data_IF_834842399194
#
_entry.id   IF_834842399194
#
_cell.length_a   1.000
_cell.length_b   1.000
_cell.length_c   1.000
_cell.angle_alpha   90.00
_cell.angle_beta   90.00
_cell.angle_gamma   90.00
#
_symmetry.space_group_name_H-M   'P 1'
#
loop_
_entity.id
_entity.type
_entity.pdbx_description
1 polymer ?
#
# COMPACT_ATOMS: atom_id res chain seq x y z
N UNK A 1 -5.25 1.88 12.06
CA UNK A 1 -4.92 3.35 12.03
C UNK A 1 -5.65 4.41 11.61
N UNK A 2 -5.67 5.56 11.96
CA UNK A 2 -6.94 6.62 11.21
C UNK A 2 -6.24 7.90 10.43
N UNK A 3 -6.74 7.57 9.26
CA UNK A 3 -6.35 7.89 8.12
C UNK A 3 -5.17 7.37 7.29
N UNK A 4 -4.20 7.83 7.55
CA UNK A 4 -2.56 7.80 6.66
C UNK A 4 -1.25 7.92 7.48
N UNK A 5 -0.90 7.16 7.97
CA UNK A 5 0.55 6.95 8.33
C UNK A 5 1.96 6.51 7.78
N UNK A 6 2.84 8.14 8.14
CA UNK A 6 3.90 7.55 7.19
C UNK A 6 5.27 7.43 7.68
N UNK A 7 6.27 6.44 7.42
CA UNK A 7 6.99 6.09 8.01
C UNK A 7 8.70 6.49 6.69
N UNK A 8 9.73 7.36 7.39
CA UNK A 8 10.38 7.25 6.60
C UNK A 8 11.84 6.57 7.21
N UNK A 9 12.86 5.82 6.68
CA UNK A 9 13.79 5.27 7.83
C UNK A 9 15.00 4.81 6.25
N UNK A 10 16.01 5.61 6.73
CA UNK A 10 17.40 5.52 5.48
C UNK A 10 17.55 4.44 6.38
N UNK A 11 18.03 3.46 5.60
CA UNK A 11 18.84 2.24 5.23
C UNK A 11 20.20 2.03 4.78
N UNK A 12 21.04 1.14 5.31
CA UNK A 12 22.32 0.90 4.60
C UNK A 12 22.64 -0.55 4.54
N UNK A 13 21.85 -0.93 3.37
CA UNK A 13 22.28 -1.95 2.05
C UNK A 13 23.44 -2.29 1.65
N UNK A 14 24.55 -2.85 2.61
CA UNK A 14 25.83 -3.32 1.66
C UNK A 14 26.10 -1.89 1.20
N UNK A 15 26.15 -1.66 -0.46
CA UNK A 15 27.02 -0.96 -1.36
C UNK A 15 25.87 0.48 -1.44
N UNK A 16 24.95 0.17 -0.42
CA UNK A 16 23.74 1.64 -1.21
C UNK A 16 23.27 1.99 0.10
N UNK A 17 23.07 3.47 0.24
CA UNK A 17 22.37 4.04 0.96
C UNK A 17 20.64 4.32 0.29
N UNK A 18 19.75 3.39 0.87
CA UNK A 18 17.99 3.20 0.66
C UNK A 18 17.54 3.97 1.40
N UNK A 19 16.70 4.81 1.12
CA UNK A 19 15.29 5.85 1.66
C UNK A 19 14.18 4.82 1.76
N UNK A 20 13.79 4.37 2.89
CA UNK A 20 12.57 3.34 2.33
C UNK A 20 11.60 4.20 3.21
N UNK A 21 10.43 4.46 2.02
CA UNK A 21 9.12 4.86 2.55
C UNK A 21 7.96 4.53 2.47
N UNK A 22 7.48 3.86 3.91
CA UNK A 22 6.02 3.32 3.99
C UNK A 22 4.97 4.15 4.14
N UNK A 23 4.10 3.69 3.65
CA UNK A 23 2.56 4.69 3.89
C UNK A 23 1.51 3.03 4.26
N UNK A 24 1.11 3.51 5.89
CA UNK A 24 0.31 2.39 6.03
C UNK A 24 -1.06 3.32 5.88
N UNK A 25 -1.89 2.73 4.95
CA UNK A 25 -3.42 3.34 5.22
C UNK A 25 -4.29 2.80 5.91
N UNK A 26 -5.48 3.23 6.48
CA UNK A 26 -6.60 2.97 7.16
C UNK A 26 -7.44 2.19 6.06
N UNK A 27 -7.50 1.12 6.54
CA UNK A 27 -8.03 0.31 5.49
C UNK A 27 -9.62 0.44 5.22
N UNK A 28 -10.21 1.78 5.65
CA UNK A 28 -11.36 1.91 5.98
C UNK A 28 -11.84 2.90 5.11
N UNK A 29 -13.39 2.61 4.13
CA UNK A 29 -13.67 3.11 2.89
C UNK A 29 -13.61 4.71 3.22
N UNK A 30 -13.86 5.53 3.97
CA UNK A 30 -13.92 6.94 4.35
C UNK A 30 -12.42 7.49 3.77
N UNK A 31 -11.32 6.84 3.92
CA UNK A 31 -10.14 6.98 3.62
C UNK A 31 -9.63 6.66 1.66
N UNK A 32 -10.52 5.57 1.43
CA UNK A 32 -10.27 5.28 0.06
C UNK A 32 -9.64 6.35 -0.92
N UNK A 33 -10.89 7.65 -1.51
CA UNK A 33 -10.42 8.38 -2.07
C UNK A 33 -8.89 8.86 -1.72
N UNK A 34 -8.46 8.99 -0.58
CA UNK A 34 -6.77 9.38 -0.55
C UNK A 34 -5.98 8.44 -1.21
N UNK A 35 -5.82 7.56 -1.55
CA UNK A 35 -4.92 6.17 -1.82
C UNK A 35 -4.39 6.21 -3.15
N UNK A 36 -5.32 6.47 -3.94
CA UNK A 36 -4.76 6.29 -5.64
C UNK A 36 -3.23 7.90 -5.13
N UNK A 37 -3.43 8.50 -4.39
CA UNK A 37 -2.31 9.75 -4.73
C UNK A 37 -1.14 9.00 -3.78
N UNK A 38 -1.26 8.26 -3.57
CA UNK A 38 -0.06 7.92 -2.43
C UNK A 38 0.57 6.46 -3.05
N UNK A 39 -0.53 5.50 -3.98
CA UNK A 39 0.25 3.96 -4.87
C UNK A 39 1.32 5.28 -6.04
N UNK A 40 0.44 6.25 -6.39
CA UNK A 40 1.27 6.58 -8.04
C UNK A 40 2.86 6.29 -7.57
N UNK A 41 3.43 6.91 -6.57
CA UNK A 41 4.74 6.55 -6.84
C UNK A 41 5.75 5.29 -6.00
N UNK A 42 4.94 4.80 -5.51
CA UNK A 42 4.99 3.40 -4.79
C UNK A 42 5.80 2.34 -5.79
N UNK A 43 6.64 1.68 -5.45
CA UNK A 43 7.24 0.57 -6.05
C UNK A 43 6.77 -0.54 -5.87
N UNK A 44 6.01 -0.72 -4.31
CA UNK A 44 5.58 -2.37 -4.00
C UNK A 44 4.57 -1.92 -3.26
N UNK A 45 3.44 -2.58 -3.61
CA UNK A 45 1.81 -2.50 -2.81
C UNK A 45 1.63 -3.90 -2.09
N UNK A 46 1.31 -3.78 -0.43
CA UNK A 46 1.38 -4.97 0.41
C UNK A 46 -0.29 -4.64 0.66
N UNK A 47 -0.51 -5.87 0.23
CA UNK A 47 -2.32 -5.95 0.43
C UNK A 47 -2.25 -7.03 1.56
N UNK A 48 -3.25 -6.41 2.48
CA UNK A 48 -3.52 -7.59 3.45
C UNK A 48 -4.62 -8.19 4.09
N UNK A 49 -4.71 -9.43 4.37
CA UNK A 49 -6.51 -9.68 4.94
C UNK A 49 -6.37 -10.79 6.02
N UNK A 50 -7.44 -10.46 6.60
CA UNK A 50 -7.98 -11.21 7.75
C UNK A 50 -8.53 -12.63 7.50
N UNK A 51 -7.74 -13.70 8.02
CA UNK A 51 -7.96 -14.98 7.86
C UNK A 51 -9.06 -15.37 8.40
N UNK A 52 -9.46 -14.87 9.67
CA UNK A 52 -10.76 -15.35 9.91
C UNK A 52 -11.91 -14.74 9.52
N UNK A 53 -11.45 -13.62 8.58
CA UNK A 53 -12.73 -13.20 7.73
C UNK A 53 -12.68 -13.07 6.80
N UNK A 54 -13.36 -13.82 5.67
CA UNK A 54 -13.71 -14.13 4.23
C UNK A 54 -13.76 -13.05 3.38
N UNK A 55 -14.59 -12.24 3.87
CA UNK A 55 -15.19 -10.88 3.21
C UNK A 55 -13.72 -9.91 3.37
N UNK A 56 -13.19 -9.88 4.36
CA UNK A 56 -11.53 -9.24 3.90
C UNK A 56 -10.80 -9.58 2.86
N UNK A 57 -11.11 -11.20 2.78
CA UNK A 57 -9.53 -11.56 1.50
C UNK A 57 -10.41 -11.34 -0.03
N UNK A 58 -12.40 -11.32 0.17
CA UNK A 58 -12.91 -11.01 -1.11
C UNK A 58 -12.63 -9.65 -1.56
N UNK A 59 -12.32 -8.74 -0.47
CA UNK A 59 -12.37 -6.95 -0.87
C UNK A 59 -10.88 -7.13 -1.24
N UNK A 60 -9.48 -8.26 -1.25
CA UNK A 60 -8.43 -7.59 -1.91
C UNK A 60 -8.42 -7.68 -3.15
N UNK A 61 -9.27 -8.46 -4.06
CA UNK A 61 -9.57 -8.27 -5.58
C UNK A 61 -9.47 -6.74 -5.91
N UNK A 62 -10.56 -6.03 -5.09
CA UNK A 62 -10.23 -4.91 -5.47
C UNK A 62 -9.68 -3.89 -5.24
N UNK A 63 -9.17 -3.90 -4.01
CA UNK A 63 -7.17 -3.11 -4.00
C UNK A 63 -6.49 -3.49 -4.57
N UNK A 64 -6.30 -4.49 -5.10
CA UNK A 64 -5.26 -4.95 -6.38
C UNK A 64 -5.35 -4.43 -7.53
N UNK A 65 -6.99 -4.50 -8.06
CA UNK A 65 -7.43 -3.40 -9.51
C UNK A 65 -7.27 -2.16 -9.14
N UNK A 66 -7.09 -1.60 -7.78
CA UNK A 66 -7.01 0.07 -7.68
C UNK A 66 -5.71 0.25 -7.51
N UNK A 67 -4.85 -0.69 -7.30
CA UNK A 67 -3.04 -0.27 -7.67
C UNK A 67 -3.11 -0.44 -8.83
N UNK A 68 -3.39 -1.68 -9.80
CA UNK A 68 -2.87 -1.72 -10.84
C UNK A 68 -3.53 -0.87 -12.09
N UNK A 69 -4.45 -0.22 -11.53
CA UNK A 69 -5.52 1.23 -12.36
C UNK A 69 -4.40 2.13 -12.44
N UNK A 70 -3.78 2.37 -11.17
CA UNK A 70 -2.61 3.57 -10.96
C UNK A 70 -1.03 3.39 -11.58
N UNK A 71 -0.67 2.54 -11.70
CA UNK A 71 0.43 2.09 -11.95
C UNK A 71 0.61 1.29 -13.23
N UNK A 72 -0.23 0.17 -13.60
CA UNK A 72 -0.28 -0.60 -14.08
C UNK A 72 -0.09 -2.30 -13.83
N UNK A 73 1.47 -2.94 -15.02
CA UNK A 73 2.11 -4.27 -14.77
C UNK A 73 3.32 -3.75 -13.68
N UNK A 74 3.68 -2.49 -13.58
CA UNK A 74 5.00 -2.52 -12.93
C UNK A 74 5.19 -2.66 -11.61
N UNK A 75 4.17 -2.34 -10.85
CA UNK A 75 3.92 -2.85 -9.27
C UNK A 75 4.61 -4.20 -9.08
N UNK A 76 5.35 -4.48 -7.99
CA UNK A 76 5.23 -5.70 -7.30
C UNK A 76 4.81 -5.80 -6.21
#
# INVERSE_FOLDING_TARGET
>A
TIGIDFVSKTMYLEDRIVRLQLWDTAGQERFRSLIPSYIRDSSVAIVCYDITNRASFLNTEQWIDDVRSERGNDVV
#
